data_IF_764476049912
#
_entry.id   IF_764476049912
#
_cell.length_a   1.000
_cell.length_b   1.000
_cell.length_c   1.000
_cell.angle_alpha   90.00
_cell.angle_beta   90.00
_cell.angle_gamma   90.00
#
_symmetry.space_group_name_H-M   'P 1'
#
loop_
_entity.id
_entity.type
_entity.pdbx_description
1 polymer ?
#
# COMPACT_ATOMS: atom_id res chain seq x y z
N UNK A 1 19.00 5.29 -15.22
CA UNK A 1 17.65 4.77 -14.80
C UNK A 1 17.25 3.98 -13.31
N UNK A 2 15.66 4.25 -12.37
CA UNK A 2 16.21 3.76 -11.33
C UNK A 2 15.71 2.46 -11.21
N UNK A 3 16.67 1.87 -10.37
CA UNK A 3 16.36 0.33 -10.34
C UNK A 3 15.23 -0.72 -9.39
N UNK A 4 14.88 0.17 -8.11
CA UNK A 4 14.23 -0.19 -7.00
C UNK A 4 13.37 0.50 -6.87
N UNK A 5 11.63 -0.13 -6.17
CA UNK A 5 11.15 0.38 -5.71
C UNK A 5 11.16 -0.20 -4.09
N UNK A 6 10.42 1.02 -3.40
CA UNK A 6 10.07 1.23 -2.23
C UNK A 6 8.88 0.38 -1.73
N UNK A 7 8.67 -0.43 -0.52
CA UNK A 7 7.32 -1.11 -0.07
C UNK A 7 6.76 0.05 0.51
N UNK A 8 5.40 0.04 0.39
CA UNK A 8 4.40 0.77 1.36
C UNK A 8 3.68 0.31 1.99
N UNK A 9 3.57 1.38 3.00
CA UNK A 9 3.12 0.54 4.29
C UNK A 9 3.88 -0.01 5.34
N UNK A 10 5.28 -0.15 5.35
CA UNK A 10 5.92 -0.71 6.66
C UNK A 10 7.20 0.99 7.04
N UNK A 11 7.53 0.58 7.64
CA UNK A 11 8.56 1.60 8.46
C UNK A 11 7.52 2.91 8.22
N UNK A 12 8.24 4.03 8.12
CA UNK A 12 7.46 5.39 7.72
C UNK A 12 7.11 5.76 6.60
N UNK A 13 6.78 4.87 5.85
CA UNK A 13 6.08 4.82 4.33
C UNK A 13 4.22 4.79 4.55
N UNK A 14 3.40 5.60 4.59
CA UNK A 14 2.22 4.92 4.73
C UNK A 14 1.45 4.22 3.47
N UNK A 15 0.59 3.59 3.98
CA UNK A 15 -0.06 2.48 2.21
C UNK A 15 -1.04 4.01 2.00
N UNK A 16 -1.79 3.32 0.85
CA UNK A 16 -2.74 4.31 -0.09
C UNK A 16 -3.98 3.91 0.20
N UNK A 17 -4.95 4.94 0.89
CA UNK A 17 -6.43 4.98 1.56
C UNK A 17 -7.07 4.51 0.70
N UNK A 18 -7.67 3.70 0.84
CA UNK A 18 -9.49 3.38 0.44
C UNK A 18 -8.82 2.65 -1.33
N UNK A 19 -8.03 1.89 -1.20
CA UNK A 19 -7.54 1.16 -2.47
C UNK A 19 -8.30 -0.02 -2.43
N UNK A 20 -9.24 -0.51 -3.26
CA UNK A 20 -9.98 -1.62 -3.87
C UNK A 20 -8.97 -2.57 -3.95
N UNK A 21 -8.46 -2.65 -5.46
CA UNK A 21 -7.56 -3.14 -5.96
C UNK A 21 -6.17 -3.41 -5.87
N UNK A 22 -5.12 -4.36 -6.11
CA UNK A 22 -4.06 -4.48 -6.00
C UNK A 22 -3.82 -3.87 -4.56
N UNK A 23 -4.01 -3.98 -3.64
CA UNK A 23 -3.60 -3.65 -2.22
C UNK A 23 -2.66 -4.06 -1.51
N UNK A 24 -2.49 -4.93 -1.76
CA UNK A 24 -1.20 -5.47 -1.34
C UNK A 24 0.28 -4.73 -1.47
N UNK A 25 0.18 -4.43 -2.86
CA UNK A 25 1.35 -3.47 -3.47
C UNK A 25 1.33 -2.26 -2.65
N UNK A 26 0.13 -1.95 -2.41
CA UNK A 26 0.14 -0.44 -2.03
C UNK A 26 0.41 -0.34 -0.52
N UNK A 27 0.14 -0.83 0.17
CA UNK A 27 0.14 -0.95 1.88
C UNK A 27 -1.16 -0.97 1.90
N UNK A 28 -2.56 -1.36 1.23
CA UNK A 28 -3.57 -0.94 1.55
C UNK A 28 -4.57 -1.95 2.25
N UNK A 29 -4.86 -1.72 3.82
CA UNK A 29 -5.55 -2.73 4.57
C UNK A 29 -6.81 -3.26 3.82
N UNK A 30 -7.13 -4.44 4.24
CA UNK A 30 -8.53 -4.65 3.54
C UNK A 30 -9.58 -3.68 4.38
N UNK A 31 -10.65 -2.82 4.03
CA UNK A 31 -11.72 -2.05 4.38
C UNK A 31 -12.25 -3.24 5.15
N UNK A 32 -12.68 -3.19 6.41
CA UNK A 32 -13.58 -4.06 7.33
C UNK A 32 -15.21 -3.77 6.66
N UNK A 33 -16.07 -4.50 6.08
CA UNK A 33 -17.16 -3.99 5.39
C UNK A 33 -18.05 -3.84 7.08
N UNK A 34 -18.60 -2.81 6.87
CA UNK A 34 -19.63 -2.23 7.24
C UNK A 34 -21.09 -3.23 7.02
#
# INVERSE_FOLDING_TARGET
>A
GVRYHIVRGTLDTAGVAKRKKSRSKYGAKKEAKS
#
